data_IF_659033224925
#
_entry.id   IF_659033224925
#
_cell.length_a   1.000
_cell.length_b   1.000
_cell.length_c   1.000
_cell.angle_alpha   90.00
_cell.angle_beta   90.00
_cell.angle_gamma   90.00
#
_symmetry.space_group_name_H-M   'P 1'
#
loop_
_entity.id
_entity.type
_entity.pdbx_description
1 polymer ?
#
# COMPACT_ATOMS: atom_id res chain seq x y z
N UNK A 1 -6.89 -27.39 -5.39
CA UNK A 1 -5.45 -28.33 -5.64
C UNK A 1 -4.62 -27.10 -6.54
N UNK A 2 -3.88 -26.37 -5.88
CA UNK A 2 -3.21 -25.59 -6.59
C UNK A 2 -2.06 -26.11 -7.48
N UNK A 3 -1.34 -25.64 -8.41
CA UNK A 3 -0.13 -26.11 -9.58
C UNK A 3 1.11 -25.98 -8.94
N UNK A 4 1.78 -26.55 -7.80
CA UNK A 4 3.05 -26.33 -7.02
C UNK A 4 3.65 -25.77 -7.94
N UNK A 5 3.80 -25.69 -9.41
CA UNK A 5 4.75 -24.70 -10.39
C UNK A 5 4.58 -23.72 -10.24
N UNK A 6 3.98 -23.09 -9.99
CA UNK A 6 3.39 -21.68 -9.78
C UNK A 6 3.51 -20.79 -8.57
N UNK A 7 3.22 -19.50 -9.11
CA UNK A 7 3.60 -18.79 -7.66
C UNK A 7 2.30 -19.03 -6.94
N UNK A 8 2.30 -18.39 -5.46
CA UNK A 8 1.11 -18.72 -4.63
C UNK A 8 -0.07 -18.02 -5.25
N UNK A 9 -0.09 -16.36 -5.66
CA UNK A 9 -0.89 -16.40 -6.31
C UNK A 9 -0.55 -15.13 -7.13
N UNK A 10 -1.11 -14.92 -8.64
CA UNK A 10 -0.76 -13.49 -9.09
C UNK A 10 -2.18 -12.66 -9.09
N UNK A 11 -1.67 -11.47 -8.73
CA UNK A 11 -2.92 -10.40 -9.28
C UNK A 11 -2.48 -9.16 -9.58
N UNK A 12 -3.60 -8.77 -10.61
CA UNK A 12 -3.46 -7.38 -11.23
C UNK A 12 -4.46 -6.61 -10.14
N UNK A 13 -4.30 -5.55 -9.40
CA UNK A 13 -5.07 -4.37 -8.74
C UNK A 13 -5.19 -3.29 -9.68
N UNK A 14 -6.80 -3.00 -9.93
CA UNK A 14 -6.91 -1.58 -11.15
C UNK A 14 -7.95 -1.00 -10.19
N UNK A 15 -7.08 0.56 -9.97
CA UNK A 15 -8.09 1.65 -9.48
C UNK A 15 -7.63 2.91 -9.66
N UNK A 16 -7.86 4.01 -9.35
CA UNK A 16 -7.01 4.92 -8.73
C UNK A 16 -6.36 5.01 -8.07
N UNK A 17 -5.40 6.13 -7.78
CA UNK A 17 -4.61 6.39 -6.83
C UNK A 17 -4.61 6.54 -5.65
N UNK A 18 -4.54 5.66 -4.33
CA UNK A 18 -4.54 6.22 -2.87
C UNK A 18 -6.15 5.21 -2.46
N UNK A 19 -6.21 4.40 -3.31
CA UNK A 19 -7.81 3.30 -2.89
C UNK A 19 -7.33 2.82 -2.18
N UNK A 20 -5.85 2.15 -1.76
CA UNK A 20 -5.35 1.26 -1.06
C UNK A 20 -4.71 -0.22 -1.71
N UNK A 21 -4.84 -0.25 -3.17
CA UNK A 21 -3.58 -1.21 -3.90
C UNK A 21 -2.67 -2.14 -3.47
N UNK A 22 -1.96 -0.73 -2.75
CA UNK A 22 -0.20 -1.24 -2.14
C UNK A 22 -0.47 -1.34 -0.47
N UNK A 23 -1.65 -1.14 -0.11
CA UNK A 23 -1.75 -1.00 1.44
C UNK A 23 -2.35 -3.11 1.68
N UNK A 24 -3.59 -2.78 0.39
CA UNK A 24 -4.11 -4.37 0.64
C UNK A 24 -2.43 -5.32 0.28
N UNK A 25 -1.73 -5.17 -0.47
CA UNK A 25 -1.10 -5.69 -0.46
C UNK A 25 0.63 -6.15 0.82
N UNK A 26 0.39 -5.15 1.49
CA UNK A 26 1.29 -4.95 2.58
C UNK A 26 0.66 -5.73 4.05
N UNK A 27 -0.64 -5.18 3.46
CA UNK A 27 -1.71 -6.14 4.95
C UNK A 27 -1.16 -7.50 4.30
N UNK A 28 -1.48 -8.05 3.11
CA UNK A 28 -1.40 -9.50 2.98
C UNK A 28 0.30 -10.25 3.04
N UNK A 29 0.82 -9.28 3.29
CA UNK A 29 2.12 -9.56 3.79
C UNK A 29 2.35 -10.08 5.26
N UNK A 30 1.73 -9.14 5.89
CA UNK A 30 1.64 -9.24 7.19
C UNK A 30 0.53 -10.16 7.67
N UNK A 31 -0.17 -10.24 6.86
CA UNK A 31 -1.11 -11.75 7.41
C UNK A 31 -1.01 -12.94 7.15
N UNK A 32 -0.11 -12.99 5.81
CA UNK A 32 0.55 -14.33 5.76
C UNK A 32 1.93 -14.96 6.25
N UNK A 33 2.82 -13.65 6.44
CA UNK A 33 4.30 -13.78 6.37
C UNK A 33 4.65 -13.52 8.37
N UNK A 34 3.52 -12.87 8.78
CA UNK A 34 3.61 -12.29 10.11
C UNK A 34 4.95 -11.19 10.15
N UNK A 35 4.79 -10.41 8.92
CA UNK A 35 5.95 -9.20 8.89
C UNK A 35 5.60 -8.70 7.57
N UNK A 36 5.26 -7.19 7.66
CA UNK A 36 4.73 -6.46 6.32
C UNK A 36 5.45 -6.42 5.88
N UNK A 37 7.13 -5.96 6.28
CA UNK A 37 8.48 -5.92 5.24
C UNK A 37 9.21 -7.03 5.11
N UNK A 38 7.78 -8.08 4.45
CA UNK A 38 8.26 -9.21 3.92
C UNK A 38 7.20 -9.09 2.09
N UNK A 39 6.89 -7.59 2.00
CA UNK A 39 6.53 -7.20 0.83
C UNK A 39 7.85 -6.27 -0.03
N UNK A 40 7.98 -6.62 -1.41
CA UNK A 40 8.96 -6.27 -2.26
C UNK A 40 7.98 -5.31 -3.00
N UNK A 41 8.53 -3.98 -3.10
CA UNK A 41 7.72 -2.70 -4.21
C UNK A 41 8.99 -2.49 -4.83
N UNK A 42 8.61 -2.76 -6.42
CA UNK A 42 9.41 -2.60 -7.62
C UNK A 42 8.05 -1.62 -8.48
N UNK A 43 9.01 0.02 -8.33
CA UNK A 43 7.96 0.68 -9.48
C UNK A 43 8.53 0.64 -11.05
N UNK A 44 7.81 -0.02 -11.81
CA UNK A 44 7.62 -0.15 -13.17
C UNK A 44 8.35 0.86 -14.31
N UNK A 45 7.61 1.98 -13.41
CA UNK A 45 8.12 3.47 -14.67
C UNK A 45 9.83 3.63 -14.32
N UNK A 46 10.26 2.93 -13.43
CA UNK A 46 11.88 2.92 -13.58
C UNK A 46 12.39 1.85 -14.70
N UNK A 47 11.43 0.94 -14.90
CA UNK A 47 11.92 -0.04 -16.12
C UNK A 47 10.99 0.24 -17.71
N UNK A 48 10.77 1.73 -17.94
CA UNK A 48 10.63 2.16 -19.43
C UNK A 48 10.91 1.56 -20.21
N UNK A 49 12.46 1.63 -20.15
CA UNK A 49 13.47 1.40 -21.18
C UNK A 49 14.02 0.14 -21.08
N UNK A 50 14.08 -0.17 -22.56
CA UNK A 50 14.41 -1.30 -22.19
C UNK A 50 16.15 -2.09 -22.09
N UNK A 51 17.27 -1.15 -21.76
CA UNK A 51 18.32 -1.09 -20.82
C UNK A 51 18.35 -1.35 -19.23
N UNK A 52 17.24 -1.13 -18.72
CA UNK A 52 16.38 -1.03 -17.69
C UNK A 52 16.26 -2.21 -16.96
N UNK A 53 15.71 -2.94 -18.48
CA UNK A 53 14.85 -4.53 -17.60
C UNK A 53 16.23 -5.16 -17.32
N UNK A 54 16.92 -4.91 -17.63
CA UNK A 54 18.44 -6.04 -17.06
C UNK A 54 18.43 -5.74 -15.62
N UNK A 55 18.15 -4.14 -15.52
CA UNK A 55 18.40 -4.48 -13.74
C UNK A 55 17.57 -4.74 -12.76
N UNK A 56 16.61 -5.79 -13.28
CA UNK A 56 15.77 -6.84 -12.32
C UNK A 56 16.33 -7.84 -12.20
N UNK A 57 17.13 -8.27 -13.41
CA UNK A 57 17.80 -9.95 -13.43
C UNK A 57 18.76 -9.73 -13.45
N UNK A 58 19.35 -8.64 -13.43
CA UNK A 58 21.00 -8.28 -13.03
C UNK A 58 21.51 -7.78 -14.76
N UNK A 59 22.76 -7.13 -14.44
CA UNK A 59 23.02 -6.53 -15.95
C UNK A 59 23.99 -8.47 -16.62
N UNK A 60 24.01 -8.19 -17.76
CA UNK A 60 24.62 -9.10 -18.31
C UNK A 60 26.32 -8.96 -18.28
N UNK A 61 27.10 -10.43 -18.62
CA UNK A 61 28.47 -10.29 -18.18
C UNK A 61 29.13 -9.25 -19.59
N UNK A 62 30.29 -8.82 -18.45
CA UNK A 62 31.07 -7.45 -19.18
C UNK A 62 30.30 -6.04 -19.63
N UNK A 63 28.95 -6.31 -18.68
CA UNK A 63 28.77 -4.92 -18.09
C UNK A 63 28.86 -3.97 -16.75
N UNK A 64 28.43 -2.70 -16.40
CA UNK A 64 29.00 -2.14 -14.78
C UNK A 64 27.69 -2.92 -14.25
N UNK A 65 28.00 -3.13 -13.30
CA UNK A 65 26.75 -3.48 -12.26
C UNK A 65 26.60 -4.89 -12.50
N UNK A 66 27.52 -5.66 -13.04
CA UNK A 66 27.06 -7.24 -13.32
C UNK A 66 27.39 -7.93 -11.89
N UNK A 67 27.95 -7.83 -11.12
CA UNK A 67 28.81 -8.23 -9.76
C UNK A 67 27.24 -8.20 -8.94
N UNK A 68 26.47 -7.33 -9.22
CA UNK A 68 25.33 -6.84 -8.49
C UNK A 68 23.85 -7.59 -8.99
N UNK A 69 23.40 -8.07 -8.52
CA UNK A 69 22.50 -9.34 -8.61
C UNK A 69 21.36 -8.17 -9.20
N UNK A 70 20.05 -9.29 -9.60
CA UNK A 70 19.07 -8.42 -10.05
C UNK A 70 18.18 -7.62 -8.96
N UNK A 71 17.76 -6.98 -9.01
CA UNK A 71 16.82 -6.40 -7.64
C UNK A 71 15.44 -6.94 -7.46
N UNK A 72 14.84 -7.63 -8.54
CA UNK A 72 13.65 -8.58 -8.23
C UNK A 72 14.72 -9.97 -7.89
N UNK A 73 15.42 -11.12 -8.86
CA UNK A 73 15.94 -12.16 -8.30
C UNK A 73 17.08 -11.77 -6.91
N UNK A 74 17.14 -10.97 -6.70
CA UNK A 74 18.10 -11.04 -5.36
C UNK A 74 16.90 -10.99 -4.06
N UNK A 75 15.92 -10.24 -4.47
CA UNK A 75 14.84 -10.13 -3.50
C UNK A 75 14.43 -11.03 -2.97
N UNK A 76 13.77 -11.72 -4.41
CA UNK A 76 12.93 -13.20 -3.89
C UNK A 76 13.99 -14.23 -3.45
N UNK A 77 15.20 -14.16 -4.12
CA UNK A 77 16.74 -15.40 -3.36
C UNK A 77 16.76 -15.24 -2.24
N UNK A 78 16.83 -13.86 -1.17
CA UNK A 78 16.84 -13.43 -0.08
C UNK A 78 15.82 -13.81 0.54
N UNK A 79 14.34 -13.80 0.09
CA UNK A 79 12.87 -13.45 1.05
C UNK A 79 12.07 -14.58 -0.02
N UNK A 80 12.21 -15.94 0.20
CA UNK A 80 11.64 -16.62 -0.96
C UNK A 80 10.01 -17.04 -0.64
N UNK A 81 9.90 -16.43 0.58
CA UNK A 81 8.28 -16.15 0.99
C UNK A 81 8.15 -14.86 1.55
N UNK A 82 7.07 -14.15 0.30
CA UNK A 82 7.68 -12.58 0.55
C UNK A 82 5.59 -12.34 -0.42
N UNK A 83 5.84 -11.13 -0.69
CA UNK A 83 4.69 -10.28 -1.50
C UNK A 83 5.79 -9.95 -2.50
N UNK A 84 5.43 -9.84 -3.59
CA UNK A 84 6.44 -8.89 -5.03
C UNK A 84 5.43 -7.80 -5.10
N UNK A 85 5.39 -6.84 -4.96
CA UNK A 85 4.54 -5.93 -5.64
C UNK A 85 5.37 -4.71 -7.19
N UNK A 86 4.50 -4.94 -8.07
CA UNK A 86 5.06 -4.33 -9.50
C UNK A 86 4.09 -3.23 -9.59
N UNK A 87 4.37 -2.15 -9.24
CA UNK A 87 3.77 -0.93 -9.25
C UNK A 87 3.68 -0.29 -10.29
N UNK A 88 2.50 0.09 -11.17
CA UNK A 88 2.40 0.79 -12.22
C UNK A 88 2.71 0.22 -13.42
N UNK A 89 2.28 -1.42 -13.62
CA UNK A 89 2.66 -2.25 -14.81
C UNK A 89 2.66 -1.59 -16.17
N UNK A 90 1.78 -0.65 -16.40
CA UNK A 90 1.46 -0.64 -17.66
C UNK A 90 2.64 0.65 -18.13
N UNK A 91 3.47 0.91 -17.38
CA UNK A 91 4.25 1.76 -17.91
C UNK A 91 5.96 0.91 -17.83
N UNK A 92 5.53 -0.18 -17.81
CA UNK A 92 6.71 -1.63 -17.95
C UNK A 92 6.76 -1.34 -19.52
N UNK A 93 8.62 -1.48 -19.78
CA UNK A 93 9.34 -2.12 -21.18
C UNK A 93 8.50 -3.05 -21.51
N UNK A 94 7.77 -3.90 -22.62
CA UNK A 94 7.52 -4.94 -23.42
C UNK A 94 8.11 -6.22 -22.99
N UNK A 95 9.52 -5.94 -23.21
CA UNK A 95 10.42 -7.45 -22.92
C UNK A 95 10.01 -7.67 -21.34
N UNK A 96 9.66 -6.99 -20.13
CA UNK A 96 9.93 -6.97 -18.98
C UNK A 96 8.85 -8.18 -19.08
N UNK A 97 7.38 -8.23 -19.78
CA UNK A 97 6.74 -8.77 -19.52
C UNK A 97 7.07 -9.96 -20.03
N UNK A 98 7.86 -10.30 -20.55
CA UNK A 98 8.23 -11.90 -21.47
C UNK A 98 8.73 -12.94 -19.96
N UNK A 99 10.02 -12.25 -19.32
CA UNK A 99 10.40 -12.51 -17.92
C UNK A 99 9.77 -12.92 -17.04
N UNK A 100 8.32 -11.75 -16.60
CA UNK A 100 7.52 -12.07 -15.86
C UNK A 100 6.57 -13.28 -16.24
N UNK A 101 6.38 -13.44 -17.46
CA UNK A 101 5.47 -14.45 -17.71
C UNK A 101 6.15 -16.39 -17.58
N UNK A 102 7.54 -15.96 -17.82
CA UNK A 102 8.41 -16.79 -17.22
C UNK A 102 8.02 -17.60 -15.94
N UNK A 103 8.07 -16.37 -15.20
CA UNK A 103 7.84 -16.22 -13.39
C UNK A 103 6.37 -16.93 -13.15
N UNK A 104 5.42 -16.44 -13.95
CA UNK A 104 4.11 -17.02 -13.85
C UNK A 104 3.85 -18.60 -14.52
N UNK A 105 4.56 -18.40 -14.93
CA UNK A 105 4.36 -20.03 -15.76
C UNK A 105 5.27 -21.26 -15.18
N UNK A 106 6.13 -21.03 -14.87
CA UNK A 106 7.25 -22.02 -14.35
C UNK A 106 7.71 -21.75 -12.74
N UNK A 107 7.81 -20.26 -11.91
CA UNK A 107 7.30 -20.24 -11.39
C UNK A 107 8.99 -19.87 -10.43
N UNK A 108 9.51 -19.89 -11.50
CA UNK A 108 11.54 -19.68 -11.66
C UNK A 108 11.53 -18.39 -12.51
N UNK A 109 12.98 -17.80 -12.29
CA UNK A 109 13.52 -16.77 -13.25
C UNK A 109 14.84 -17.18 -13.53
N UNK A 110 15.53 -17.04 -14.03
CA UNK A 110 17.20 -17.23 -14.20
C UNK A 110 17.51 -15.75 -14.50
N UNK A 111 18.46 -15.65 -13.41
CA UNK A 111 18.94 -14.68 -13.59
C UNK A 111 20.29 -14.49 -15.19
N UNK A 112 21.00 -12.93 -14.90
CA UNK A 112 21.85 -12.88 -16.46
C UNK A 112 23.69 -13.84 -15.92
N UNK A 113 23.38 -14.40 -14.85
CA UNK A 113 24.29 -15.12 -14.25
C UNK A 113 23.89 -16.49 -14.46
N UNK A 114 23.18 -17.20 -14.73
CA UNK A 114 22.71 -18.48 -14.72
C UNK A 114 21.95 -18.94 -13.76
N UNK A 115 21.85 -18.55 -11.90
CA UNK A 115 21.15 -18.72 -11.19
C UNK A 115 20.05 -18.64 -11.32
N UNK A 116 19.14 -19.79 -10.86
CA UNK A 116 17.98 -19.76 -10.60
C UNK A 116 17.30 -19.77 -9.50
N UNK A 117 15.94 -18.44 -9.39
CA UNK A 117 15.53 -18.46 -8.27
C UNK A 117 13.98 -18.81 -8.46
N UNK A 118 13.46 -19.24 -7.27
CA UNK A 118 12.29 -19.65 -6.98
C UNK A 118 11.42 -18.96 -6.56
N UNK A 119 10.01 -18.68 -7.48
CA UNK A 119 8.58 -17.60 -7.24
C UNK A 119 7.77 -18.63 -6.73
N UNK A 120 8.02 -19.82 -6.07
CA UNK A 120 6.12 -20.91 -5.66
C UNK A 120 6.07 -20.63 -4.68
N UNK A 121 6.51 -19.88 -4.01
CA UNK A 121 6.34 -19.71 -2.58
C UNK A 121 6.35 -17.78 -2.27
N UNK A 122 6.20 -17.24 -3.36
CA UNK A 122 5.33 -15.79 -3.64
C UNK A 122 4.20 -15.30 -4.20
N UNK A 123 4.11 -14.64 -3.78
CA UNK A 123 2.78 -13.57 -4.01
C UNK A 123 3.07 -12.60 -4.84
N UNK A 124 2.19 -12.54 -6.43
CA UNK A 124 3.05 -11.36 -7.46
C UNK A 124 1.52 -10.83 -7.57
N UNK A 125 1.53 -9.13 -6.85
CA UNK A 125 0.46 -8.77 -7.07
C UNK A 125 1.26 -6.91 -7.79
N UNK A 126 0.47 -7.02 -9.17
CA UNK A 126 0.66 -5.92 -10.30
C UNK A 126 -0.19 -4.76 -9.76
N UNK A 127 -0.02 -3.24 -9.71
CA UNK A 127 -0.61 -2.58 -9.74
C UNK A 127 -1.28 -1.99 -11.37
N UNK A 128 -2.47 -1.38 -11.59
CA UNK A 128 -2.59 -0.72 -12.67
C UNK A 128 -3.26 0.43 -12.41
N UNK A 129 -3.35 2.04 -13.13
CA UNK A 129 -4.09 3.05 -13.19
C UNK A 129 -4.82 2.76 -14.75
N UNK A 130 -4.55 1.68 -15.46
CA UNK A 130 -5.29 1.44 -16.54
C UNK A 130 -7.20 1.92 -16.13
N UNK A 131 -7.38 2.47 -16.74
CA UNK A 131 -9.16 2.65 -16.78
C UNK A 131 -10.00 3.05 -15.58
N UNK A 132 -8.98 3.47 -14.83
CA UNK A 132 -9.17 4.36 -13.38
C UNK A 132 -10.50 5.86 -13.26
N UNK A 133 -9.85 6.50 -14.39
CA UNK A 133 -11.24 7.15 -14.67
C UNK A 133 -12.28 6.39 -14.98
N UNK A 134 -12.58 5.45 -15.80
CA UNK A 134 -13.94 5.23 -16.09
C UNK A 134 -14.31 4.31 -14.87
N UNK A 135 -13.35 3.71 -14.10
CA UNK A 135 -14.01 3.10 -12.37
C UNK A 135 -14.97 4.45 -12.15
N UNK A 136 -13.78 5.42 -11.59
CA UNK A 136 -14.56 6.65 -10.97
C UNK A 136 -16.00 6.98 -11.74
N UNK A 137 -15.78 7.66 -13.19
CA UNK A 137 -16.89 8.28 -13.34
C UNK A 137 -17.74 7.53 -13.56
N UNK A 138 -17.87 6.10 -13.45
CA UNK A 138 -19.12 5.00 -13.49
C UNK A 138 -19.84 5.02 -12.24
N UNK A 139 -18.71 4.65 -11.03
CA UNK A 139 -18.91 4.97 -9.81
C UNK A 139 -20.08 6.13 -9.12
N UNK A 140 -19.33 7.01 -9.45
CA UNK A 140 -20.27 8.16 -9.49
C UNK A 140 -21.90 8.50 -10.03
N UNK A 141 -21.97 8.29 -11.22
CA UNK A 141 -22.86 8.02 -11.89
C UNK A 141 -24.36 7.15 -10.96
N UNK A 142 -23.66 6.08 -10.22
CA UNK A 142 -24.10 5.45 -9.20
C UNK A 142 -24.17 5.79 -7.81
N UNK A 143 -23.69 6.75 -7.47
CA UNK A 143 -23.49 7.59 -6.14
C UNK A 143 -22.70 6.31 -5.05
N UNK A 144 -21.64 5.87 -5.93
CA UNK A 144 -20.92 4.39 -5.19
C UNK A 144 -21.82 3.50 -4.94
N UNK A 145 -22.98 3.50 -5.22
CA UNK A 145 -23.80 2.24 -5.27
C UNK A 145 -24.33 1.30 -6.77
N UNK A 146 -23.23 0.82 -7.01
CA UNK A 146 -23.38 0.42 -8.51
C UNK A 146 -24.53 -0.85 -8.64
N UNK A 147 -25.30 -1.06 -9.62
CA UNK A 147 -25.80 -2.69 -9.47
C UNK A 147 -24.95 -4.10 -10.28
N UNK A 148 -25.15 -4.98 -9.26
CA UNK A 148 -23.94 -6.08 -9.93
C UNK A 148 -23.97 -6.33 -11.37
N UNK A 149 -25.09 -5.74 -12.09
CA UNK A 149 -25.01 -5.70 -13.53
C UNK A 149 -24.06 -5.09 -14.31
N UNK A 150 -24.22 -3.79 -14.25
CA UNK A 150 -23.40 -2.63 -14.10
C UNK A 150 -21.90 -2.78 -14.24
N UNK A 151 -21.51 -3.17 -12.75
CA UNK A 151 -20.47 -3.75 -12.21
C UNK A 151 -19.49 -4.80 -13.33
N UNK A 152 -20.32 -5.99 -13.83
CA UNK A 152 -19.84 -6.45 -14.95
C UNK A 152 -19.92 -6.31 -16.17
N UNK A 153 -20.36 -5.12 -16.57
CA UNK A 153 -20.09 -4.21 -18.20
C UNK A 153 -19.18 -3.45 -17.51
N UNK A 154 -18.97 -2.75 -16.93
CA UNK A 154 -17.54 -1.80 -16.38
C UNK A 154 -16.10 -3.02 -15.96
N UNK A 155 -16.16 -3.99 -15.44
CA UNK A 155 -15.06 -5.33 -15.30
C UNK A 155 -15.23 -5.71 -16.89
N UNK A 156 -16.10 -5.83 -18.24
CA UNK A 156 -15.82 -6.18 -19.18
C UNK A 156 -15.01 -4.76 -20.28
N UNK A 157 -15.46 -3.53 -19.94
CA UNK A 157 -14.87 -2.64 -20.43
C UNK A 157 -13.31 -2.83 -19.97
N UNK A 158 -12.65 -2.58 -19.11
CA UNK A 158 -11.59 -2.52 -17.85
C UNK A 158 -10.86 -3.77 -18.48
N UNK A 159 -11.25 -4.61 -18.78
CA UNK A 159 -10.58 -5.62 -19.13
C UNK A 159 -10.25 -5.84 -20.70
N UNK A 160 -11.19 -4.92 -21.52
CA UNK A 160 -11.34 -4.72 -22.88
C UNK A 160 -9.74 -3.28 -23.17
N UNK A 161 -9.86 -2.32 -22.16
CA UNK A 161 -7.86 -1.76 -21.85
C UNK A 161 -7.00 -2.34 -21.95
N UNK A 162 -7.57 -3.26 -20.48
CA UNK A 162 -5.83 -3.91 -20.40
C UNK A 162 -5.70 -4.91 -21.32
N UNK A 163 -5.90 -5.51 -22.30
CA UNK A 163 -5.79 -6.07 -23.47
C UNK A 163 -5.12 -5.30 -24.58
N UNK A 164 -5.59 -3.93 -24.29
CA UNK A 164 -4.81 -2.93 -25.70
C UNK A 164 -3.41 -2.52 -25.21
N UNK A 165 -3.08 -2.79 -23.67
CA UNK A 165 -1.68 -2.30 -23.69
C UNK A 165 -1.12 -3.38 -22.88
N UNK A 166 -1.43 -4.74 -22.17
CA UNK A 166 -0.71 -5.92 -21.99
C UNK A 166 -1.09 -7.00 -22.83
N UNK A 167 -0.51 -7.85 -23.44
CA UNK A 167 -0.65 -9.09 -24.10
C UNK A 167 -1.67 -9.97 -23.11
N UNK A 168 -2.72 -10.34 -24.21
CA UNK A 168 -3.55 -11.45 -23.62
C UNK A 168 -2.91 -12.59 -23.00
N UNK A 169 -1.76 -13.16 -23.88
CA UNK A 169 -1.45 -14.22 -23.47
C UNK A 169 -0.49 -14.49 -21.62
N UNK A 170 -0.29 -12.80 -21.44
CA UNK A 170 0.04 -12.47 -19.92
C UNK A 170 -0.93 -12.56 -18.82
N UNK A 171 -1.91 -11.30 -19.47
CA UNK A 171 -3.50 -11.39 -18.88
C UNK A 171 -3.95 -13.23 -18.52
N UNK A 172 -3.83 -14.44 -19.33
CA UNK A 172 -4.40 -15.66 -19.23
C UNK A 172 -3.38 -16.16 -18.17
N UNK A 173 -2.30 -15.76 -17.56
CA UNK A 173 -1.47 -16.46 -16.59
C UNK A 173 -1.63 -15.73 -15.17
N UNK A 174 -2.56 -14.27 -15.00
CA UNK A 174 -2.86 -13.70 -13.87
C UNK A 174 -4.14 -14.28 -13.28
N UNK A 175 -4.15 -14.89 -11.80
CA UNK A 175 -4.90 -15.95 -11.45
C UNK A 175 -6.61 -14.62 -11.23
N UNK A 176 -6.63 -13.69 -10.96
CA UNK A 176 -7.50 -12.81 -10.50
C UNK A 176 -7.12 -10.96 -10.28
N UNK A 177 -8.08 -10.76 -11.26
CA UNK A 177 -8.10 -9.26 -11.68
C UNK A 177 -9.03 -8.70 -11.12
N UNK A 178 -8.67 -7.61 -9.54
CA UNK A 178 -9.33 -7.11 -8.77
C UNK A 178 -9.37 -5.55 -8.89
N UNK A 179 -10.81 -5.36 -8.99
CA UNK A 179 -10.80 -3.69 -9.27
C UNK A 179 -11.36 -2.72 -7.80
N UNK A 180 -10.50 -1.75 -7.39
CA UNK A 180 -10.27 -1.12 -6.35
C UNK A 180 -11.55 -0.01 -7.11
N UNK A 181 -12.54 0.52 -5.97
CA UNK A 181 -13.93 1.26 -5.73
C UNK A 181 -12.64 2.78 -5.87
N UNK A 182 -13.58 3.97 -5.99
CA UNK A 182 -12.90 4.91 -5.13
C UNK A 182 -13.37 4.73 -3.99
N UNK A 183 -12.38 5.35 -3.13
CA UNK A 183 -13.31 5.43 -1.52
C UNK A 183 -14.19 6.64 -1.17
N UNK A 184 -15.12 6.35 -0.42
CA UNK A 184 -16.35 7.45 0.34
C UNK A 184 -15.64 7.81 1.16
N UNK A 185 -16.44 8.68 1.69
CA UNK A 185 -16.40 9.26 2.96
C UNK A 185 -16.12 8.90 4.02
N UNK A 186 -17.15 7.54 3.99
CA UNK A 186 -17.14 6.84 5.62
C UNK A 186 -16.34 6.13 5.59
N UNK A 187 -15.27 5.40 4.61
CA UNK A 187 -14.60 5.01 4.57
C UNK A 187 -12.97 5.61 4.77
N UNK A 188 -12.98 6.94 4.24
CA UNK A 188 -11.73 7.75 4.69
C UNK A 188 -12.14 7.96 5.88
N UNK A 189 -13.32 8.26 6.99
CA UNK A 189 -13.26 8.45 8.23
C UNK A 189 -12.27 6.96 8.90
N UNK A 190 -12.70 6.08 8.47
CA UNK A 190 -12.56 4.60 8.94
C UNK A 190 -10.77 4.64 8.46
N UNK A 191 -10.50 5.14 7.74
CA UNK A 191 -8.63 5.51 7.03
C UNK A 191 -8.29 6.21 8.41
N UNK A 192 -8.62 7.50 8.79
CA UNK A 192 -8.27 8.36 9.15
C UNK A 192 -8.19 7.51 10.54
N UNK A 193 -9.00 6.45 11.50
CA UNK A 193 -9.20 6.09 12.54
C UNK A 193 -8.01 5.23 12.65
N UNK A 194 -7.58 4.48 11.45
CA UNK A 194 -6.60 3.52 11.89
C UNK A 194 -4.94 4.37 11.29
N UNK A 195 -4.81 5.60 10.91
CA UNK A 195 -4.01 5.89 10.24
C UNK A 195 -3.41 6.88 12.02
N UNK A 196 -4.46 7.72 12.65
CA UNK A 196 -4.75 8.17 14.16
C UNK A 196 -4.22 6.84 15.22
N UNK A 197 -4.60 5.57 15.05
CA UNK A 197 -4.28 4.17 15.77
C UNK A 197 -2.76 3.94 15.89
N UNK A 198 -2.01 3.98 14.16
CA UNK A 198 -0.41 3.66 14.11
C UNK A 198 -0.13 4.74 15.09
N UNK A 199 -0.13 6.47 14.98
CA UNK A 199 0.19 7.46 15.83
C UNK A 199 0.05 7.01 16.81
N UNK A 200 -0.84 6.79 17.73
CA UNK A 200 -1.09 6.50 19.49
C UNK A 200 -0.03 5.40 19.72
N UNK A 201 0.29 4.49 18.52
CA UNK A 201 1.19 3.35 19.32
C UNK A 201 2.60 3.95 19.46
N UNK A 202 3.22 4.70 17.95
CA UNK A 202 4.00 5.34 18.21
C UNK A 202 4.70 5.77 19.41
N UNK A 203 3.68 7.19 20.14
CA UNK A 203 3.07 8.17 21.30
C UNK A 203 3.32 7.16 22.66
N UNK A 204 2.74 6.00 22.32
CA UNK A 204 2.81 5.10 23.59
C UNK A 204 3.86 4.43 24.18
N UNK A 205 4.77 3.99 22.90
CA UNK A 205 6.33 3.48 23.30
C UNK A 205 7.28 5.23 23.95
N UNK A 206 6.64 6.01 23.71
CA UNK A 206 7.09 7.37 24.35
C UNK A 206 5.98 7.69 25.54
N UNK A 207 5.69 6.60 26.43
CA UNK A 207 4.56 7.09 27.49
C UNK A 207 3.19 7.96 27.35
N UNK A 208 3.22 8.60 26.28
CA UNK A 208 2.42 9.56 25.61
C UNK A 208 0.93 8.75 25.32
N UNK A 209 -0.28 8.91 25.51
CA UNK A 209 -1.41 8.55 25.26
C UNK A 209 -2.07 9.81 24.05
N UNK A 210 -2.98 9.12 23.30
CA UNK A 210 -3.49 9.80 22.12
C UNK A 210 -4.95 9.31 22.40
N UNK A 211 -5.87 11.12 22.10
CA UNK A 211 -7.24 10.75 22.41
C UNK A 211 -7.77 11.68 21.34
N UNK A 212 -8.59 11.14 20.23
CA UNK A 212 -8.53 12.35 19.04
C UNK A 212 -10.21 12.19 19.28
N UNK A 213 -10.94 13.04 19.28
CA UNK A 213 -12.67 13.27 18.74
C UNK A 213 -13.13 12.26 18.07
N UNK A 214 -14.30 12.25 17.43
CA UNK A 214 -14.94 12.09 16.27
C UNK A 214 -15.45 13.18 15.71
N UNK A 215 -15.64 13.92 16.12
CA UNK A 215 -14.93 15.47 15.25
C UNK A 215 -14.21 15.89 14.62
N UNK A 216 -13.15 15.77 15.54
CA UNK A 216 -11.51 16.22 15.05
C UNK A 216 -11.43 15.08 13.53
N UNK A 217 -11.61 13.36 13.76
CA UNK A 217 -11.47 12.38 12.82
C UNK A 217 -12.68 12.53 11.52
N UNK A 218 -13.57 13.20 11.92
CA UNK A 218 -14.12 13.60 10.42
C UNK A 218 -13.92 14.81 10.01
N UNK A 219 -13.36 16.06 10.65
CA UNK A 219 -13.16 16.94 9.85
C UNK A 219 -11.26 16.45 9.25
N UNK A 220 -10.61 15.85 10.07
CA UNK A 220 -9.28 15.32 8.79
C UNK A 220 -9.72 15.15 7.71
N UNK A 221 -10.98 13.79 7.66
CA UNK A 221 -11.26 13.40 6.72
C UNK A 221 -12.28 13.84 5.38
N UNK A 222 -13.17 15.17 5.81
CA UNK A 222 -13.37 16.38 5.16
C UNK A 222 -12.11 16.78 4.66
N UNK A 223 -11.24 17.51 5.63
CA UNK A 223 -10.41 18.02 4.58
C UNK A 223 -8.89 17.22 3.90
N UNK A 224 -8.72 16.15 4.10
CA UNK A 224 -8.04 15.17 3.80
C UNK A 224 -8.43 14.20 2.67
N UNK A 225 -9.86 14.19 1.94
CA UNK A 225 -10.83 13.43 1.08
C UNK A 225 -10.11 14.25 0.04
N UNK A 226 -9.74 13.48 -1.23
CA UNK A 226 -9.73 13.54 -2.66
C UNK A 226 -10.23 13.15 -3.41
N UNK A 227 -11.46 13.16 -4.20
CA UNK A 227 -11.80 12.08 -5.01
C UNK A 227 -10.75 11.59 -5.77
N UNK A 228 -9.98 12.31 -6.49
CA UNK A 228 -8.97 11.98 -7.39
C UNK A 228 -7.34 11.21 -7.10
N UNK A 229 -6.93 11.79 -6.08
CA UNK A 229 -6.03 11.03 -5.04
C UNK A 229 -6.36 10.11 -4.09
N UNK A 230 -7.55 9.44 -3.45
CA UNK A 230 -8.07 8.50 -2.51
C UNK A 230 -7.42 9.01 -1.26
N UNK A 231 -7.31 8.37 -0.35
CA UNK A 231 -6.57 8.87 0.73
C UNK A 231 -5.47 9.29 1.31
N UNK A 232 -4.22 9.53 -0.08
CA UNK A 232 -3.16 9.89 0.29
C UNK A 232 -2.86 11.30 0.87
N UNK A 233 -3.84 12.60 0.71
CA UNK A 233 -3.69 13.97 0.99
C UNK A 233 -4.14 13.45 2.93
N UNK A 234 -5.00 12.71 3.29
CA UNK A 234 -5.15 12.20 4.44
C UNK A 234 -3.74 12.33 5.59
N UNK A 235 -3.05 11.10 4.66
CA UNK A 235 -1.39 10.83 5.63
C UNK A 235 -0.94 12.13 5.83
N UNK A 236 -0.88 13.02 4.93
CA UNK A 236 -0.13 14.35 5.19
C UNK A 236 -0.78 15.37 5.85
N UNK A 237 -1.92 15.42 5.86
CA UNK A 237 -2.88 16.20 6.84
C UNK A 237 -2.30 16.00 7.94
N UNK A 238 -2.47 14.45 8.66
CA UNK A 238 -1.99 14.20 9.71
C UNK A 238 -0.63 14.70 9.91
N UNK A 239 0.01 14.42 9.17
CA UNK A 239 1.78 15.05 9.39
C UNK A 239 1.76 16.31 9.21
N UNK A 240 0.66 17.11 8.97
CA UNK A 240 1.13 18.86 8.91
C UNK A 240 0.01 19.21 10.47
N UNK A 241 -0.90 18.66 10.37
CA UNK A 241 -1.71 19.18 11.53
C UNK A 241 -1.62 18.57 12.84
N UNK A 242 -1.27 17.17 12.94
CA UNK A 242 -1.08 16.68 14.20
C UNK A 242 0.07 16.69 14.58
N UNK A 243 1.16 15.53 14.03
CA UNK A 243 2.79 15.25 14.00
C UNK A 243 3.37 16.36 14.48
N UNK A 244 3.28 17.52 13.37
CA UNK A 244 4.56 18.65 13.28
C UNK A 244 3.77 19.37 14.13
N UNK A 245 2.57 19.82 14.46
CA UNK A 245 2.63 20.65 15.58
C UNK A 245 2.34 19.93 17.06
N UNK A 246 1.91 18.91 17.41
CA UNK A 246 2.73 18.33 18.32
C UNK A 246 4.26 18.25 18.50
N UNK A 247 4.72 17.55 18.00
CA UNK A 247 6.32 18.12 18.11
C UNK A 247 6.46 19.74 18.17
N UNK A 248 6.08 20.70 17.49
CA UNK A 248 6.54 22.12 18.23
C UNK A 248 5.84 22.09 19.84
N UNK A 249 5.17 21.79 20.06
CA UNK A 249 4.11 21.83 21.40
C UNK A 249 5.61 20.91 22.62
N UNK A 250 5.62 19.54 22.35
CA UNK A 250 6.60 18.97 23.13
C UNK A 250 8.10 19.83 23.02
N UNK A 251 8.41 20.62 21.70
CA UNK A 251 9.73 21.14 21.89
C UNK A 251 9.40 22.66 22.68
N UNK A 252 8.48 23.21 22.75
CA UNK A 252 8.56 24.29 23.33
C UNK A 252 7.77 23.95 25.02
N UNK A 253 7.72 22.55 25.39
CA UNK A 253 7.31 22.62 26.82
C UNK A 253 5.97 22.84 27.05
N UNK A 254 5.01 23.06 25.90
CA UNK A 254 3.63 23.15 26.52
C UNK A 254 3.18 22.27 26.73
N UNK A 255 3.21 20.71 26.20
CA UNK A 255 3.11 19.47 26.50
C UNK A 255 4.54 18.57 26.92
N UNK A 256 4.15 17.79 27.79
CA UNK A 256 5.05 17.02 28.45
C UNK A 256 5.34 15.85 28.31
N UNK A 257 6.34 15.05 27.86
CA UNK A 257 6.45 13.65 28.14
C UNK A 257 5.52 13.15 28.98
N UNK A 258 5.18 11.93 29.14
CA UNK A 258 3.96 11.53 30.06
C UNK A 258 2.33 12.02 30.62
N UNK A 259 1.96 12.73 29.15
CA UNK A 259 1.02 13.14 29.06
C UNK A 259 0.06 12.21 28.00
N UNK A 260 -1.23 12.60 28.36
CA UNK A 260 -2.66 12.24 27.40
C UNK A 260 -2.99 13.48 26.61
N UNK A 261 -2.40 13.60 25.26
CA UNK A 261 -2.75 14.26 24.38
C UNK A 261 -4.21 14.43 23.68
N UNK A 262 -4.91 15.41 23.86
CA UNK A 262 -6.40 15.35 23.54
C UNK A 262 -6.74 16.19 22.54
N UNK A 263 -7.02 15.39 21.24
CA UNK A 263 -7.42 16.84 19.64
C UNK A 263 -8.79 16.30 19.76
N UNK A 264 -9.47 17.94 19.59
CA UNK A 264 -10.59 18.18 19.35
C UNK A 264 -10.67 19.41 18.17
N UNK A 265 -11.69 19.53 17.43
CA UNK A 265 -12.21 20.68 16.78
C UNK A 265 -12.49 22.11 17.50
N UNK A 266 -12.22 23.32 17.67
CA UNK A 266 -12.79 24.22 18.02
C UNK A 266 -12.36 25.58 17.08
N UNK A 267 -13.69 26.27 16.86
CA UNK A 267 -13.31 27.16 15.77
C UNK A 267 -13.12 26.64 14.37
N UNK A 268 -13.75 25.79 13.95
CA UNK A 268 -13.38 25.00 12.36
C UNK A 268 -11.95 24.58 12.51
N UNK A 269 -10.77 24.60 13.12
CA UNK A 269 -9.60 24.19 13.49
C UNK A 269 -9.16 23.04 14.40
N UNK A 270 -8.41 22.54 14.49
CA UNK A 270 -7.76 20.97 15.18
C UNK A 270 -6.98 21.65 16.27
N UNK A 271 -7.37 21.72 17.63
CA UNK A 271 -7.23 22.04 18.71
C UNK A 271 -6.17 21.10 19.77
N UNK A 272 -5.07 21.33 20.32
CA UNK A 272 -4.57 20.46 21.15
C UNK A 272 -4.48 20.97 22.81
N UNK A 273 -4.88 19.90 23.15
CA UNK A 273 -5.04 19.69 25.43
C UNK A 273 -4.05 18.87 25.46
N UNK A 274 -3.06 18.76 26.51
CA UNK A 274 -2.96 17.77 27.18
C UNK A 274 -3.19 17.63 28.98
N UNK A 275 -3.30 16.96 29.19
CA UNK A 275 -3.54 16.15 31.03
C UNK A 275 -2.20 15.42 31.18
N UNK A 276 -1.58 16.19 32.59
CA UNK A 276 -0.74 15.41 32.73
C UNK A 276 -1.03 13.93 33.71
N UNK A 277 -0.61 12.75 33.28
CA UNK A 277 -0.83 11.63 33.93
C UNK A 277 -0.39 11.60 35.33
N UNK A 278 -1.59 12.05 36.24
CA UNK A 278 -1.15 11.79 37.51
C UNK A 278 -0.99 10.33 38.03
N UNK A 279 0.35 10.13 38.10
CA UNK A 279 0.56 8.89 38.46
C UNK A 279 -0.20 8.71 40.11
N UNK A 280 -0.98 7.97 40.23
CA UNK A 280 -1.63 7.53 41.15
C UNK A 280 -0.52 6.35 42.41
N UNK A 281 -0.19 7.56 43.42
CA UNK A 281 0.64 7.11 44.40
C UNK A 281 -0.07 5.49 44.41
N UNK A 282 0.95 4.42 44.63
CA UNK A 282 0.85 2.70 45.05
C UNK A 282 -0.31 2.95 46.23
N UNK A 283 -1.10 2.34 46.66
CA UNK A 283 -1.97 1.67 47.64
C UNK A 283 -1.29 1.52 48.92
N UNK A 284 -0.45 2.41 49.51
CA UNK A 284 0.26 1.57 50.70
C UNK A 284 -0.68 0.54 51.11
N UNK A 285 0.49 -0.42 51.31
CA UNK A 285 0.07 -1.80 51.84
C UNK A 285 -0.61 -1.58 53.33
N UNK A 286 -2.26 -1.31 53.58
CA UNK A 286 -2.90 -1.61 54.90
C UNK A 286 -2.12 -2.23 55.74
N UNK A 287 -1.73 -1.66 56.76
CA UNK A 287 -1.30 -2.23 58.15
C UNK A 287 -2.51 -1.90 58.53
N UNK A 288 -3.11 -3.19 58.92
CA UNK A 288 -3.63 -3.53 60.10
C UNK A 288 -4.23 -5.22 60.35
#
# INVERSE_FOLDING_TARGET
LQDQKRPVGSFIFIGTTGVGKTELARALAGFLFNDENLMTRIDMSEYQERHSVSRLIGAPPGYVGYDEGGQLTEAVRHKPYSVVLLDEIEKAHPDLFNLLLQVLDDGRLTDNKGRTVNFRNVIIIMTSNIGSDIIRDRMEQYDNNMPEKEEEVLRNDIFGLLRRSIRPEFLNRIDEIVMFHPLNLEQINEIVKIQLGNLRELLSENNMDLEVTDEAVSWIADHGFDPQSGARPVKRLIQREIVNELSKQLIAGNIRNDSTVWISVENGRLKFGSLTKVLSAPEEPSQV
#
